data_IF_205722814151
#
_entry.id   IF_205722814151
#
_cell.length_a   1.000
_cell.length_b   1.000
_cell.length_c   1.000
_cell.angle_alpha   90.00
_cell.angle_beta   90.00
_cell.angle_gamma   90.00
#
_symmetry.space_group_name_H-M   'P 1'
#
loop_
_entity.id
_entity.type
_entity.pdbx_description
1 polymer ?
#
# COMPACT_ATOMS: atom_id res chain seq x y z
N UNK A 1 41.67 -19.97 -36.52
CA UNK A 1 40.98 -20.62 -37.31
C UNK A 1 40.98 -21.85 -36.36
N UNK A 2 40.16 -22.04 -35.76
CA UNK A 2 39.92 -23.52 -35.10
C UNK A 2 39.52 -24.77 -35.61
N UNK A 3 40.15 -25.38 -35.92
CA UNK A 3 40.17 -26.90 -36.66
C UNK A 3 39.60 -27.45 -35.17
N UNK A 4 38.19 -27.68 -35.45
CA UNK A 4 37.48 -28.39 -34.30
C UNK A 4 37.75 -29.31 -35.02
N UNK A 5 38.04 -30.50 -35.00
CA UNK A 5 37.86 -32.02 -35.46
C UNK A 5 38.42 -31.88 -37.08
N UNK A 6 39.85 -32.38 -36.94
CA UNK A 6 40.49 -33.03 -38.05
C UNK A 6 39.79 -34.29 -38.58
N UNK A 7 39.47 -34.52 -37.76
CA UNK A 7 38.89 -36.73 -37.44
C UNK A 7 37.99 -36.81 -37.27
N UNK A 8 36.65 -38.00 -37.27
CA UNK A 8 35.42 -37.89 -37.00
C UNK A 8 35.57 -39.22 -35.91
N UNK A 9 34.26 -38.74 -35.07
CA UNK A 9 34.44 -39.66 -33.73
C UNK A 9 34.14 -40.74 -33.73
N UNK A 10 33.78 -41.51 -35.13
CA UNK A 10 33.51 -42.60 -35.35
C UNK A 10 34.67 -43.63 -36.26
N UNK A 11 35.19 -43.14 -36.84
CA UNK A 11 36.25 -44.22 -37.51
C UNK A 11 37.57 -43.49 -37.88
N UNK A 12 37.71 -42.19 -36.97
CA UNK A 12 38.64 -41.26 -37.08
C UNK A 12 39.55 -40.86 -38.95
N UNK A 13 38.26 -40.86 -39.44
CA UNK A 13 39.05 -40.54 -41.05
C UNK A 13 38.29 -39.17 -41.15
N UNK A 14 38.61 -38.68 -42.47
CA UNK A 14 37.95 -37.06 -42.99
C UNK A 14 36.73 -36.86 -42.28
N UNK A 15 36.45 -35.19 -42.33
CA UNK A 15 35.45 -35.24 -41.93
C UNK A 15 34.94 -34.15 -42.66
N UNK A 16 33.53 -34.53 -43.49
CA UNK A 16 33.50 -33.50 -44.45
C UNK A 16 31.85 -32.46 -44.05
N UNK A 17 31.84 -30.90 -44.12
CA UNK A 17 31.00 -30.13 -43.60
C UNK A 17 29.61 -30.78 -44.53
N UNK A 18 28.49 -30.96 -43.71
CA UNK A 18 27.65 -31.36 -43.86
C UNK A 18 26.45 -30.44 -43.11
N UNK A 19 26.47 -29.25 -44.38
CA UNK A 19 25.68 -27.99 -44.02
C UNK A 19 26.15 -27.18 -42.52
N UNK A 20 25.57 -26.31 -42.37
CA UNK A 20 25.46 -25.12 -41.21
C UNK A 20 26.36 -25.47 -40.29
N UNK A 21 25.91 -26.53 -39.87
CA UNK A 21 26.11 -27.39 -37.96
C UNK A 21 26.01 -28.50 -37.58
N UNK A 22 26.00 -29.41 -39.21
CA UNK A 22 26.70 -30.57 -38.93
C UNK A 22 27.84 -30.95 -39.88
N UNK A 23 28.09 -32.30 -39.05
CA UNK A 23 29.91 -32.24 -40.27
C UNK A 23 29.67 -34.12 -40.22
N UNK A 24 30.11 -34.43 -41.42
CA UNK A 24 29.91 -36.27 -42.00
C UNK A 24 31.12 -37.05 -42.29
N UNK A 25 31.39 -38.17 -41.49
CA UNK A 25 32.74 -38.81 -41.84
C UNK A 25 32.32 -39.24 -43.23
N UNK A 26 33.52 -39.56 -43.70
CA UNK A 26 34.18 -39.40 -44.88
C UNK A 26 33.87 -41.15 -45.07
N UNK A 27 34.32 -41.67 -44.39
CA UNK A 27 34.06 -43.14 -44.91
C UNK A 27 33.12 -44.16 -44.17
N UNK A 28 32.27 -43.87 -43.26
CA UNK A 28 30.85 -44.56 -42.92
C UNK A 28 30.02 -43.20 -43.06
N UNK A 29 30.05 -42.58 -43.60
CA UNK A 29 28.91 -41.79 -43.90
C UNK A 29 27.96 -40.78 -42.59
N UNK A 30 28.60 -41.44 -41.50
CA UNK A 30 27.80 -40.80 -40.04
C UNK A 30 27.99 -38.96 -39.83
N UNK A 31 26.58 -38.93 -39.64
CA UNK A 31 26.94 -37.45 -39.51
C UNK A 31 26.51 -36.89 -37.85
N UNK A 32 26.98 -36.02 -37.56
CA UNK A 32 27.24 -35.75 -36.21
C UNK A 32 26.73 -33.92 -36.20
N UNK A 33 26.17 -33.31 -35.18
CA UNK A 33 26.26 -31.92 -34.98
C UNK A 33 27.85 -31.14 -34.39
N UNK A 34 27.89 -30.12 -34.96
CA UNK A 34 28.52 -29.29 -33.86
C UNK A 34 28.20 -29.30 -32.76
N UNK A 35 28.40 -29.40 -31.66
CA UNK A 35 27.86 -28.54 -30.74
C UNK A 35 28.60 -27.39 -30.61
N UNK A 36 27.69 -26.50 -31.37
CA UNK A 36 28.28 -24.55 -30.89
C UNK A 36 27.76 -24.78 -29.26
N UNK A 37 28.98 -24.22 -28.61
CA UNK A 37 28.57 -23.91 -27.09
C UNK A 37 27.35 -23.05 -26.62
N UNK A 38 26.24 -23.58 -26.52
CA UNK A 38 25.21 -23.04 -26.30
C UNK A 38 25.47 -21.08 -25.78
N UNK A 39 25.77 -20.68 -26.58
CA UNK A 39 25.11 -19.03 -25.48
C UNK A 39 24.71 -19.10 -24.27
N UNK A 40 25.24 -19.46 -23.51
CA UNK A 40 24.20 -19.52 -22.33
C UNK A 40 23.44 -18.22 -22.18
N UNK A 41 22.07 -18.17 -22.29
CA UNK A 41 21.14 -17.05 -21.88
C UNK A 41 22.26 -16.27 -21.29
N UNK A 42 22.13 -15.35 -21.13
CA UNK A 42 23.17 -14.32 -20.40
C UNK A 42 21.84 -13.95 -19.20
N UNK A 43 22.57 -14.56 -17.91
CA UNK A 43 21.26 -14.71 -16.82
C UNK A 43 21.86 -12.88 -16.39
N UNK A 44 20.62 -12.57 -16.54
CA UNK A 44 20.50 -11.76 -16.18
C UNK A 44 20.60 -11.17 -15.05
N UNK A 45 21.46 -10.28 -13.92
CA UNK A 45 21.98 -10.64 -13.00
C UNK A 45 21.45 -9.20 -11.97
N UNK A 46 20.74 -8.22 -12.70
CA UNK A 46 20.22 -7.47 -12.21
C UNK A 46 18.72 -7.09 -11.86
N UNK A 47 17.95 -8.36 -11.65
CA UNK A 47 16.67 -8.50 -10.68
C UNK A 47 16.54 -7.46 -9.69
N UNK A 48 16.82 -6.90 -8.70
CA UNK A 48 17.24 -6.15 -8.08
C UNK A 48 16.96 -4.65 -8.78
N UNK A 49 17.79 -3.92 -9.67
CA UNK A 49 17.55 -2.83 -10.41
C UNK A 49 16.52 -2.69 -11.41
N UNK A 50 16.02 -3.64 -11.60
CA UNK A 50 15.18 -3.44 -12.11
C UNK A 50 13.47 -3.83 -11.66
N UNK A 51 13.21 -4.29 -10.23
CA UNK A 51 12.38 -3.59 -9.30
C UNK A 51 12.60 -2.26 -8.70
N UNK A 52 13.34 -1.87 -8.72
CA UNK A 52 14.12 -0.63 -7.64
C UNK A 52 13.32 0.50 -9.69
N UNK A 53 13.77 0.19 -10.21
CA UNK A 53 13.70 1.17 -11.71
C UNK A 53 11.77 1.25 -12.08
N UNK A 54 11.16 0.33 -12.03
CA UNK A 54 9.76 0.33 -12.01
C UNK A 54 8.44 0.59 -10.65
N UNK A 55 8.94 -0.31 -10.08
CA UNK A 55 8.55 0.31 -8.66
C UNK A 55 8.63 1.69 -7.89
N UNK A 56 9.62 2.10 -7.97
CA UNK A 56 10.11 2.84 -6.68
C UNK A 56 10.94 4.13 -7.72
N UNK A 57 10.87 3.82 -9.42
CA UNK A 57 11.30 5.50 -10.24
C UNK A 57 10.33 5.58 -11.12
N UNK A 58 9.64 4.33 -10.74
CA UNK A 58 7.93 4.50 -12.14
C UNK A 58 8.67 4.38 -13.97
N UNK A 59 9.72 3.86 -13.87
CA UNK A 59 10.29 3.70 -15.09
C UNK A 59 9.49 2.52 -15.56
N UNK A 60 8.59 3.06 -17.09
CA UNK A 60 8.15 2.17 -18.19
C UNK A 60 8.79 0.96 -18.51
N UNK A 61 8.30 -0.62 -18.39
CA UNK A 61 8.94 -1.60 -18.92
C UNK A 61 9.31 -1.37 -20.75
N UNK A 62 8.57 -0.57 -21.47
CA UNK A 62 8.96 0.18 -22.61
C UNK A 62 10.04 0.92 -22.50
N UNK A 63 10.27 1.76 -21.86
CA UNK A 63 11.28 3.02 -21.83
C UNK A 63 12.68 1.53 -21.70
N UNK A 64 12.90 0.68 -20.65
CA UNK A 64 13.86 -0.14 -20.19
C UNK A 64 14.19 -1.81 -21.18
N UNK A 65 13.47 -1.89 -21.92
CA UNK A 65 13.79 -2.83 -23.14
C UNK A 65 15.12 -2.36 -23.71
N UNK A 66 15.21 -1.07 -24.19
CA UNK A 66 15.94 -0.81 -25.33
C UNK A 66 17.75 -1.09 -24.73
N UNK A 67 17.67 -0.37 -23.48
CA UNK A 67 18.80 -0.52 -22.96
C UNK A 67 19.37 -2.00 -22.25
N UNK A 68 18.50 -3.01 -22.56
CA UNK A 68 18.68 -4.82 -22.18
C UNK A 68 18.36 -5.51 -23.30
N UNK A 69 18.68 -4.66 -24.62
CA UNK A 69 18.66 -5.78 -25.54
C UNK A 69 17.39 -6.17 -25.40
N UNK A 70 16.34 -6.23 -24.87
CA UNK A 70 15.07 -7.07 -25.16
C UNK A 70 14.21 -6.44 -25.88
N UNK A 71 13.14 -7.61 -26.26
CA UNK A 71 11.72 -6.71 -26.42
C UNK A 71 11.08 -6.48 -25.84
N UNK A 72 10.02 -5.59 -25.74
CA UNK A 72 8.95 -5.18 -25.23
C UNK A 72 8.22 -6.50 -24.20
N UNK A 73 8.25 -7.30 -25.28
CA UNK A 73 7.19 -8.63 -24.56
C UNK A 73 8.08 -9.41 -23.87
N UNK A 74 9.05 -9.76 -24.11
CA UNK A 74 10.68 -10.53 -23.36
C UNK A 74 10.39 -9.74 -22.33
N UNK A 75 10.82 -8.85 -21.92
CA UNK A 75 10.87 -7.65 -21.30
C UNK A 75 9.71 -7.48 -20.27
N UNK A 76 8.01 -7.71 -20.42
CA UNK A 76 7.43 -7.64 -19.69
C UNK A 76 7.27 -9.33 -19.18
N UNK A 77 8.07 -10.82 -19.77
CA UNK A 77 7.47 -11.62 -19.35
C UNK A 77 8.44 -11.68 -17.98
N UNK A 78 9.82 -11.26 -18.19
CA UNK A 78 11.26 -11.02 -17.05
C UNK A 78 9.99 -10.58 -16.02
N UNK A 79 10.01 -9.48 -16.04
CA UNK A 79 9.11 -8.84 -15.14
C UNK A 79 8.01 -9.49 -14.31
N UNK A 80 7.27 -10.10 -15.01
CA UNK A 80 6.29 -10.78 -14.35
C UNK A 80 7.38 -12.04 -13.36
N UNK A 81 8.04 -12.80 -14.44
CA UNK A 81 8.75 -13.48 -13.79
C UNK A 81 9.75 -13.39 -11.87
N UNK A 82 10.45 -11.39 -13.11
CA UNK A 82 11.06 -11.30 -11.21
C UNK A 82 10.33 -10.95 -10.16
N UNK A 83 8.89 -10.36 -10.45
CA UNK A 83 8.07 -9.81 -9.26
C UNK A 83 7.79 -10.90 -8.54
N UNK A 84 7.11 -11.85 -9.23
CA UNK A 84 6.58 -13.97 -8.94
C UNK A 84 7.87 -14.01 -7.52
N UNK A 85 9.23 -14.15 -8.13
CA UNK A 85 9.86 -14.95 -7.22
C UNK A 85 10.15 -13.89 -5.93
N UNK A 86 10.27 -12.21 -6.35
CA UNK A 86 10.84 -11.73 -4.93
C UNK A 86 9.40 -11.85 -4.32
N UNK A 87 8.34 -11.78 -4.41
CA UNK A 87 7.44 -11.76 -3.60
C UNK A 87 7.12 -13.18 -3.03
N UNK A 88 7.27 -14.75 -3.57
CA UNK A 88 7.64 -15.65 -3.41
C UNK A 88 8.73 -15.89 -1.95
N UNK A 89 9.84 -15.34 -2.03
CA UNK A 89 10.77 -15.56 -0.97
C UNK A 89 10.48 -15.11 0.36
N UNK A 90 8.92 -14.56 0.47
CA UNK A 90 9.01 -14.05 1.88
C UNK A 90 9.25 -12.79 2.30
N UNK A 91 8.73 -12.37 3.21
CA UNK A 91 9.89 -11.06 4.43
C UNK A 91 9.87 -11.60 5.79
N UNK A 92 10.98 -11.55 6.08
CA UNK A 92 11.41 -11.33 7.82
C UNK A 92 10.75 -10.33 8.08
N UNK A 93 9.90 -9.84 8.76
CA UNK A 93 9.13 -8.40 9.46
C UNK A 93 10.28 -8.30 10.85
N UNK A 94 11.31 -7.73 10.86
CA UNK A 94 12.04 -7.47 12.11
C UNK A 94 11.44 -5.96 12.82
N UNK A 95 11.03 -6.30 13.69
CA UNK A 95 9.96 -5.23 14.44
C UNK A 95 10.81 -4.99 15.96
N UNK A 96 11.21 -4.08 16.40
CA UNK A 96 11.70 -3.92 17.84
C UNK A 96 10.88 -4.45 18.89
N UNK A 97 10.84 -4.79 19.95
CA UNK A 97 10.44 -5.59 21.55
C UNK A 97 9.27 -4.53 21.49
N UNK A 98 7.67 -4.94 22.24
CA UNK A 98 7.07 -3.68 22.92
C UNK A 98 6.00 -3.65 21.97
N UNK A 99 4.91 -2.85 22.85
CA UNK A 99 3.30 -3.09 22.10
C UNK A 99 3.31 -2.10 20.92
N UNK A 100 2.87 -2.32 20.24
CA UNK A 100 2.45 -2.30 18.93
C UNK A 100 1.30 -0.99 18.23
N UNK A 101 1.23 -0.18 17.93
CA UNK A 101 -0.15 0.67 17.19
C UNK A 101 -0.34 -0.14 15.48
N UNK A 102 -1.72 -0.63 14.95
CA UNK A 102 -1.50 -0.84 13.82
C UNK A 102 -2.64 0.54 13.05
N UNK A 103 -1.78 0.59 12.25
CA UNK A 103 -2.63 1.80 11.37
C UNK A 103 -2.83 1.57 10.10
N UNK A 104 -4.09 1.39 9.98
CA UNK A 104 -5.16 0.62 8.66
C UNK A 104 -5.85 1.83 7.68
N UNK A 105 -5.70 1.49 6.40
CA UNK A 105 -6.74 2.22 5.39
C UNK A 105 -7.00 1.26 4.22
N UNK A 106 -7.97 0.86 3.73
CA UNK A 106 -8.44 0.71 2.52
C UNK A 106 -8.64 1.55 1.04
N UNK A 107 -8.43 1.15 0.40
CA UNK A 107 -8.22 1.63 -1.20
C UNK A 107 -8.94 0.84 -2.37
N UNK A 108 -9.78 1.48 -2.71
CA UNK A 108 -10.68 1.34 -3.55
C UNK A 108 -10.20 1.31 -4.89
N UNK A 109 -10.59 0.30 -6.02
CA UNK A 109 -10.31 -0.14 -7.17
C UNK A 109 -11.49 -0.72 -8.13
N UNK A 110 -11.87 -0.56 -9.20
CA UNK A 110 -12.51 -1.27 -10.28
C UNK A 110 -11.87 -2.07 -11.13
N UNK A 111 -12.54 -3.64 -11.46
CA UNK A 111 -11.78 -4.32 -12.22
C UNK A 111 -13.05 -4.88 -13.11
N UNK A 112 -12.95 -4.21 -14.53
CA UNK A 112 -13.86 -5.61 -15.61
C UNK A 112 -15.72 -5.51 -14.62
N UNK A 113 -15.73 -3.78 -14.19
CA UNK A 113 -17.21 -3.55 -13.54
C UNK A 113 -17.56 -4.22 -11.72
N UNK A 114 -15.94 -4.55 -11.45
CA UNK A 114 -16.35 -5.45 -10.46
C UNK A 114 -15.89 -4.64 -9.39
N UNK A 115 -16.41 -4.38 -7.90
CA UNK A 115 -15.33 -3.72 -6.71
C UNK A 115 -14.22 -4.39 -6.43
N UNK A 116 -13.20 -3.89 -5.41
CA UNK A 116 -12.29 -4.14 -5.12
C UNK A 116 -11.44 -3.89 -4.20
N UNK A 117 -11.14 -4.01 -3.03
CA UNK A 117 -10.70 -3.49 -2.07
C UNK A 117 -9.36 -3.79 -1.71
N UNK A 118 -7.86 -3.10 -1.99
CA UNK A 118 -6.64 -3.11 -1.14
C UNK A 118 -6.94 -2.55 0.37
N UNK A 119 -6.70 -3.61 1.23
CA UNK A 119 -6.36 -3.29 2.92
C UNK A 119 -5.21 -3.47 3.15
N UNK A 120 -4.48 -2.06 3.44
CA UNK A 120 -3.20 -1.78 3.96
C UNK A 120 -2.88 -1.73 4.82
N UNK A 121 -2.19 -2.04 5.90
CA UNK A 121 -1.42 -2.28 7.35
C UNK A 121 -0.29 -1.95 7.32
N UNK A 122 0.02 -1.21 8.41
CA UNK A 122 1.38 -0.74 8.91
C UNK A 122 1.49 -0.64 10.63
N UNK A 123 2.46 -1.31 11.08
CA UNK A 123 2.53 -1.44 12.66
C UNK A 123 3.35 -0.44 12.75
N UNK A 124 3.13 0.31 13.82
CA UNK A 124 4.14 1.55 14.43
C UNK A 124 4.51 0.86 15.98
N UNK A 125 6.08 0.42 16.28
CA UNK A 125 6.25 0.78 17.62
C UNK A 125 5.72 1.95 18.69
N UNK A 126 5.04 2.00 19.94
CA UNK A 126 4.90 2.62 20.28
C UNK A 126 6.23 3.78 20.50
N UNK A 127 7.46 3.71 21.06
CA UNK A 127 8.18 4.44 21.51
C UNK A 127 8.73 5.47 20.39
N UNK A 128 8.51 4.72 18.67
CA UNK A 128 8.87 5.55 17.64
C UNK A 128 7.84 5.78 16.57
N UNK A 129 8.59 6.92 15.74
CA UNK A 129 7.63 7.56 14.93
C UNK A 129 7.89 6.93 13.09
N UNK A 130 8.50 5.58 13.41
CA UNK A 130 8.70 4.66 12.25
C UNK A 130 7.95 3.33 12.25
N UNK A 131 7.18 3.56 11.23
CA UNK A 131 6.32 2.55 11.09
C UNK A 131 6.37 1.32 9.97
N UNK A 132 6.47 0.35 9.87
CA UNK A 132 6.35 -0.98 9.12
C UNK A 132 5.18 -1.30 7.96
N UNK A 133 5.05 -1.63 6.97
CA UNK A 133 4.04 -2.62 6.38
C UNK A 133 3.77 -3.76 6.48
N UNK A 134 2.74 -4.07 6.71
CA UNK A 134 2.26 -5.69 6.32
C UNK A 134 1.93 -6.11 5.20
N UNK A 135 2.19 -6.90 4.67
CA UNK A 135 1.56 -7.67 3.34
C UNK A 135 -0.12 -7.08 3.09
N UNK A 136 -0.27 -6.60 1.95
CA UNK A 136 -1.61 -5.85 1.88
C UNK A 136 -2.50 -7.16 1.47
N UNK A 137 -3.77 -7.25 1.30
CA UNK A 137 -4.42 -7.88 1.14
C UNK A 137 -5.72 -7.43 0.15
N UNK A 138 -5.56 -8.07 -1.01
CA UNK A 138 -6.59 -8.03 -1.96
C UNK A 138 -8.17 -8.38 -1.81
N UNK A 139 -9.42 -7.95 -1.16
CA UNK A 139 -10.21 -8.75 -1.45
C UNK A 139 -11.47 -7.83 -2.32
N UNK A 140 -12.30 -8.85 -2.86
CA UNK A 140 -13.31 -8.44 -4.11
C UNK A 140 -14.69 -7.73 -3.09
N UNK A 141 -15.30 -6.41 -3.49
CA UNK A 141 -16.33 -5.71 -3.19
C UNK A 141 -15.61 -4.56 -2.61
N UNK A 142 -16.76 -4.43 -1.56
CA UNK A 142 -16.97 -2.67 -0.85
C UNK A 142 -16.22 -3.51 0.46
N UNK A 143 -15.38 -2.19 0.98
CA UNK A 143 -14.67 -2.09 2.20
C UNK A 143 -16.20 -1.82 3.08
N UNK A 144 -15.44 -2.78 4.30
CA UNK A 144 -16.56 -3.47 5.14
C UNK A 144 -15.84 -3.90 6.65
N UNK A 145 -16.59 -4.56 7.60
CA UNK A 145 -15.84 -5.19 8.72
C UNK A 145 -15.64 -6.10 9.03
N UNK A 146 -16.19 -7.33 7.85
CA UNK A 146 -15.94 -8.27 7.53
C UNK A 146 -14.89 -9.01 6.76
N UNK A 147 -14.44 -7.55 5.49
CA UNK A 147 -13.32 -7.72 5.19
C UNK A 147 -12.23 -7.18 5.65
N UNK A 148 -11.94 -6.24 6.85
CA UNK A 148 -11.52 -6.01 7.59
C UNK A 148 -11.45 -7.17 8.95
N UNK A 149 -11.94 -8.08 9.19
CA UNK A 149 -12.07 -9.17 9.88
C UNK A 149 -11.05 -10.41 9.43
N UNK A 150 -11.76 -10.71 8.39
CA UNK A 150 -10.57 -11.50 7.15
C UNK A 150 -9.21 -11.01 7.30
N UNK A 151 -8.99 -9.72 7.08
CA UNK A 151 -7.57 -9.00 6.84
C UNK A 151 -6.72 -9.11 8.24
N UNK A 152 -7.34 -9.39 9.47
CA UNK A 152 -6.76 -9.40 10.69
C UNK A 152 -6.42 -11.17 10.74
N UNK A 153 -6.90 -11.92 10.39
CA UNK A 153 -6.10 -13.11 10.50
C UNK A 153 -5.38 -13.56 9.62
N UNK A 154 -4.87 -12.55 8.54
CA UNK A 154 -3.39 -12.35 8.20
C UNK A 154 -2.70 -12.05 8.83
N UNK A 155 -2.75 -11.12 9.95
CA UNK A 155 -1.37 -10.59 10.38
C UNK A 155 -0.86 -11.95 11.45
N UNK A 156 0.50 -12.15 11.54
CA UNK A 156 1.23 -12.76 11.96
C UNK A 156 1.02 -12.95 13.87
N UNK A 157 0.58 -13.71 14.31
CA UNK A 157 0.23 -14.03 15.73
C UNK A 157 1.19 -13.49 16.68
N UNK A 158 2.64 -13.62 16.26
CA UNK A 158 3.72 -13.31 16.98
C UNK A 158 3.51 -11.35 17.20
N UNK A 159 3.28 -10.77 16.08
CA UNK A 159 2.71 -9.07 15.79
C UNK A 159 1.24 -9.05 16.42
N UNK A 160 0.22 -9.75 16.36
CA UNK A 160 -0.90 -9.48 16.20
C UNK A 160 -0.98 -9.70 17.95
N UNK A 161 -0.37 -10.44 18.79
CA UNK A 161 -0.57 -10.48 20.16
C UNK A 161 0.39 -9.19 21.07
N UNK A 162 0.77 -8.35 20.14
CA UNK A 162 1.58 -7.24 20.59
C UNK A 162 1.20 -5.84 20.04
N UNK A 163 -0.04 -6.04 19.11
CA UNK A 163 -1.23 -4.79 19.07
C UNK A 163 -1.46 -4.50 20.06
N UNK A 164 -1.71 -3.15 20.92
CA UNK A 164 -2.62 -2.33 21.65
C UNK A 164 -3.17 -1.82 21.33
N UNK A 165 -3.06 -0.94 19.87
CA UNK A 165 -4.27 -0.12 19.50
C UNK A 165 -4.36 -0.27 17.94
N UNK A 166 -5.41 0.13 17.51
CA UNK A 166 -5.37 0.60 15.79
C UNK A 166 -6.26 2.03 15.60
N UNK A 167 -5.11 2.56 14.10
CA UNK A 167 -6.10 4.33 14.08
C UNK A 167 -6.09 3.47 12.46
N UNK A 168 -7.24 4.28 12.25
CA UNK A 168 -8.02 4.16 11.19
C UNK A 168 -9.45 5.16 10.73
N UNK A 169 -9.96 5.05 9.70
CA UNK A 169 -11.16 5.69 9.06
C UNK A 169 -12.04 5.34 9.61
N UNK A 170 -13.35 5.88 9.57
CA UNK A 170 -14.54 5.93 10.63
C UNK A 170 -15.46 4.89 9.64
N UNK A 171 -14.98 3.56 8.91
CA UNK A 171 -15.24 2.48 8.67
C UNK A 171 -16.55 2.39 9.42
N UNK A 172 -17.84 2.02 9.09
CA UNK A 172 -18.84 0.85 9.62
C UNK A 172 -18.14 -0.28 10.43
N UNK A 173 -18.43 -0.35 11.83
CA UNK A 173 -17.87 -1.70 12.55
C UNK A 173 -16.64 -1.63 13.22
N UNK A 174 -15.79 -1.02 12.20
CA UNK A 174 -13.90 -0.84 12.79
C UNK A 174 -13.70 -0.64 14.00
N UNK A 175 -14.77 0.31 15.02
CA UNK A 175 -14.24 0.56 16.43
C UNK A 175 -14.70 -0.63 16.88
N UNK A 176 -15.96 -1.30 16.79
CA UNK A 176 -16.39 -3.13 17.56
C UNK A 176 -15.63 -3.92 17.12
N UNK A 177 -14.86 -3.90 15.94
CA UNK A 177 -13.78 -5.04 15.38
C UNK A 177 -12.46 -4.63 16.67
N UNK A 178 -11.72 -3.83 16.60
CA UNK A 178 -10.79 -3.22 17.00
C UNK A 178 -11.10 -3.13 18.81
N UNK A 179 -12.11 -2.81 19.20
CA UNK A 179 -12.47 -3.41 20.91
C UNK A 179 -12.84 -4.77 21.32
N UNK A 180 -13.32 -5.59 20.02
CA UNK A 180 -13.61 -6.88 20.08
C UNK A 180 -11.71 -7.99 20.26
N UNK A 181 -10.97 -7.13 19.42
CA UNK A 181 -9.72 -7.46 19.72
C UNK A 181 -8.66 -6.91 20.98
N UNK A 182 -9.60 -6.41 22.04
CA UNK A 182 -8.67 -6.03 23.29
C UNK A 182 -8.09 -4.62 22.80
N UNK A 183 -8.33 -3.75 21.98
CA UNK A 183 -7.40 -2.62 21.17
C UNK A 183 -8.07 -1.53 21.83
N UNK A 184 -7.18 -0.23 21.75
CA UNK A 184 -7.42 1.07 22.24
C UNK A 184 -7.71 1.07 20.41
N UNK A 185 -8.73 1.71 20.13
CA UNK A 185 -9.45 3.08 18.75
C UNK A 185 -9.18 4.00 18.25
N UNK A 186 -8.08 4.56 18.08
CA UNK A 186 -8.06 5.97 17.88
C UNK A 186 -8.87 6.16 16.41
N UNK A 187 -9.82 7.25 15.80
CA UNK A 187 -10.55 7.80 14.80
C UNK A 187 -9.24 8.30 14.06
N UNK A 188 -9.26 8.57 12.36
CA UNK A 188 -8.15 9.30 11.82
C UNK A 188 -9.03 10.48 11.82
N UNK A 189 -8.29 11.89 12.14
CA UNK A 189 -8.54 13.13 12.45
C UNK A 189 -8.55 13.69 10.64
N UNK A 190 -7.72 13.42 10.05
CA UNK A 190 -8.21 13.42 8.41
C UNK A 190 -9.39 13.79 7.78
N UNK A 191 -9.55 12.34 8.23
CA UNK A 191 -10.62 11.59 7.24
C UNK A 191 -12.05 12.48 8.11
N UNK A 192 -12.01 12.95 8.88
CA UNK A 192 -13.22 13.91 9.72
C UNK A 192 -13.30 14.89 8.69
N UNK A 193 -12.08 15.72 9.32
CA UNK A 193 -11.46 16.98 8.81
C UNK A 193 -12.01 17.23 7.27
N UNK A 194 -11.73 16.74 6.55
CA UNK A 194 -11.54 16.38 5.22
C UNK A 194 -13.00 16.20 5.02
N UNK A 195 -14.19 15.97 5.26
CA UNK A 195 -15.35 15.32 5.37
C UNK A 195 -16.27 16.96 6.00
N UNK A 196 -15.93 17.25 6.54
CA UNK A 196 -16.59 18.43 7.48
C UNK A 196 -15.98 19.86 6.72
N UNK A 197 -14.55 19.52 5.72
CA UNK A 197 -14.35 20.86 4.41
C UNK A 197 -14.76 20.75 3.40
N UNK A 198 -15.24 19.50 3.00
CA UNK A 198 -16.07 19.76 1.83
C UNK A 198 -18.05 20.18 2.17
N UNK A 199 -18.36 19.72 3.41
CA UNK A 199 -19.59 20.10 3.71
C UNK A 199 -19.40 21.99 4.11
N UNK A 200 -18.30 22.61 3.88
CA UNK A 200 -18.08 23.72 4.14
C UNK A 200 -18.48 24.67 3.33
N UNK A 201 -18.09 24.12 2.05
CA UNK A 201 -18.89 25.01 0.65
C UNK A 201 -17.86 26.04 0.63
N UNK A 202 -16.33 26.50 1.08
CA UNK A 202 -16.06 27.64 0.55
C UNK A 202 -15.69 28.07 -0.82
N UNK A 203 -15.83 27.56 -1.50
CA UNK A 203 -15.69 27.90 -2.82
C UNK A 203 -17.15 28.24 -3.71
N UNK A 204 -18.61 27.65 -2.53
CA UNK A 204 -19.31 28.09 -3.29
C UNK A 204 -20.16 29.01 -2.46
N UNK A 205 -20.21 30.29 -2.95
CA UNK A 205 -20.93 31.52 -2.38
C UNK A 205 -22.21 31.55 -2.20
N UNK A 206 -22.72 30.41 -2.74
CA UNK A 206 -24.72 30.52 -2.89
C UNK A 206 -25.00 29.71 -1.78
N UNK A 207 -24.02 28.84 -1.18
CA UNK A 207 -24.52 27.75 -0.66
C UNK A 207 -24.77 28.18 1.11
N UNK A 208 -26.06 28.14 1.11
CA UNK A 208 -26.69 28.33 2.36
C UNK A 208 -26.53 27.72 4.01
N UNK A 209 -26.16 28.89 5.22
CA UNK A 209 -25.98 28.43 6.46
C UNK A 209 -24.54 28.76 6.36
N UNK A 210 -23.80 29.15 6.00
CA UNK A 210 -21.96 29.53 5.65
C UNK A 210 -21.71 29.47 7.18
N UNK A 211 -22.20 30.89 7.92
CA UNK A 211 -21.54 31.38 9.13
C UNK A 211 -21.78 29.53 10.04
N UNK A 212 -23.07 29.02 10.37
CA UNK A 212 -23.07 27.91 10.92
C UNK A 212 -22.04 26.77 10.71
N UNK A 213 -22.13 26.70 9.10
CA UNK A 213 -21.21 25.67 8.85
C UNK A 213 -19.69 26.00 9.49
N UNK A 214 -19.11 26.84 9.51
CA UNK A 214 -17.74 27.32 10.17
C UNK A 214 -17.44 27.13 11.52
N UNK A 215 -18.67 27.86 12.40
CA UNK A 215 -18.61 27.62 13.40
C UNK A 215 -18.45 26.24 13.68
N UNK A 216 -19.46 25.04 13.30
CA UNK A 216 -19.47 24.15 13.39
C UNK A 216 -18.29 23.52 13.23
N UNK A 217 -17.66 23.17 12.31
CA UNK A 217 -16.15 23.44 11.82
C UNK A 217 -15.22 23.52 12.79
N UNK A 218 -14.78 24.88 13.06
CA UNK A 218 -14.08 25.66 13.62
C UNK A 218 -14.32 24.86 15.34
N UNK A 219 -15.40 24.79 16.04
CA UNK A 219 -15.86 24.08 17.25
C UNK A 219 -15.34 22.33 17.51
N UNK A 220 -15.63 21.66 15.91
CA UNK A 220 -14.54 20.14 16.21
C UNK A 220 -13.70 20.72 16.08
N UNK A 221 -12.75 21.43 15.19
CA UNK A 221 -11.26 21.57 15.41
C UNK A 221 -10.35 21.66 16.66
N UNK A 222 -11.61 22.50 17.78
CA UNK A 222 -11.27 22.91 18.74
C UNK A 222 -11.53 21.92 19.78
N UNK A 223 -12.57 21.15 19.62
CA UNK A 223 -12.68 19.85 20.63
C UNK A 223 -11.44 18.57 20.15
N UNK A 224 -10.79 18.57 18.92
CA UNK A 224 -9.77 17.81 19.03
C UNK A 224 -8.25 18.08 19.49
N UNK A 225 -8.23 19.47 19.77
CA UNK A 225 -7.22 19.98 19.61
C UNK A 225 -6.34 20.72 21.32
N UNK A 226 -7.72 20.67 22.11
CA UNK A 226 -7.96 20.96 23.38
C UNK A 226 -7.50 19.99 24.54
N UNK A 227 -7.15 20.24 25.64
CA UNK A 227 -7.24 19.44 26.82
C UNK A 227 -8.24 18.78 27.08
N UNK A 228 -8.09 17.55 27.96
CA UNK A 228 -9.25 18.06 28.47
C UNK A 228 -9.42 18.31 29.90
N UNK A 229 -10.99 18.60 29.94
CA UNK A 229 -10.62 19.83 31.05
C UNK A 229 -12.14 20.80 30.77
N UNK A 230 -12.56 21.95 31.62
CA UNK A 230 -13.69 22.30 31.54
C UNK A 230 -14.29 23.37 30.15
N UNK A 231 -12.92 24.10 29.44
CA UNK A 231 -12.99 24.03 28.38
C UNK A 231 -13.49 23.54 26.93
N UNK A 232 -12.50 22.30 27.07
CA UNK A 232 -13.30 21.66 25.94
C UNK A 232 -14.74 20.79 26.51
N UNK A 233 -15.03 20.54 27.76
CA UNK A 233 -16.97 20.66 28.21
C UNK A 233 -17.48 21.92 27.27
N UNK A 234 -17.08 22.83 27.16
CA UNK A 234 -17.94 24.53 27.25
C UNK A 234 -17.74 24.24 25.09
N UNK A 235 -16.88 23.70 24.50
CA UNK A 235 -17.07 23.88 23.44
C UNK A 235 -17.77 22.64 22.93
N UNK A 236 -17.79 21.42 23.47
CA UNK A 236 -19.04 19.49 23.21
C UNK A 236 -20.16 20.35 23.24
N UNK A 237 -20.39 21.66 24.86
CA UNK A 237 -21.99 21.90 24.73
C UNK A 237 -22.25 23.22 23.66
N UNK A 238 -21.44 23.80 23.29
CA UNK A 238 -21.35 24.53 22.02
C UNK A 238 -21.54 23.63 21.05
N UNK A 239 -20.84 22.83 20.88
CA UNK A 239 -21.04 21.97 19.22
C UNK A 239 -22.96 21.56 19.61
N UNK A 240 -22.88 20.87 20.41
CA UNK A 240 -24.69 20.02 20.44
C UNK A 240 -26.23 21.37 20.43
N UNK A 241 -25.45 22.36 20.79
CA UNK A 241 -26.39 23.62 20.38
C UNK A 241 -26.43 24.03 18.92
N UNK A 242 -24.97 24.36 18.36
CA UNK A 242 -25.14 24.48 16.96
C UNK A 242 -25.59 23.47 16.27
N UNK A 243 -25.62 22.26 16.79
CA UNK A 243 -26.54 21.03 15.80
C UNK A 243 -27.40 21.09 16.18
N UNK A 244 -28.50 21.57 17.38
CA UNK A 244 -29.50 21.37 17.40
C UNK A 244 -29.93 22.92 16.01
N UNK A 245 -29.26 23.90 16.21
CA UNK A 245 -29.73 25.29 15.16
C UNK A 245 -29.85 24.29 13.78
N UNK A 246 -28.46 23.46 13.45
CA UNK A 246 -28.29 22.78 11.96
C UNK A 246 -29.65 22.03 11.31
N UNK A 247 -30.65 22.35 11.68
CA UNK A 247 -31.72 21.38 10.84
C UNK A 247 -31.45 21.71 9.39
N UNK A 248 -31.20 22.54 8.70
CA UNK A 248 -31.02 22.19 7.45
C UNK A 248 -29.81 22.06 7.04
N UNK A 249 -28.79 22.07 7.19
CA UNK A 249 -27.38 21.14 7.21
C UNK A 249 -27.53 19.84 7.33
N UNK A 250 -27.90 18.68 7.04
CA UNK A 250 -28.17 17.65 7.19
C UNK A 250 -26.73 16.67 7.02
N UNK A 251 -26.19 17.00 6.05
CA UNK A 251 -25.01 15.88 6.07
C UNK A 251 -23.78 16.49 7.19
N UNK A 252 -23.85 17.63 7.43
CA UNK A 252 -22.71 18.48 8.24
C UNK A 252 -23.21 18.16 9.72
N UNK A 253 -24.33 17.93 9.79
CA UNK A 253 -25.33 17.79 11.01
C UNK A 253 -25.13 16.18 11.62
N UNK A 254 -25.05 15.65 10.15
CA UNK A 254 -24.77 13.73 11.07
C UNK A 254 -23.22 13.54 11.13
N UNK A 255 -22.43 14.52 10.02
CA UNK A 255 -20.82 13.91 11.04
C UNK A 255 -20.18 14.37 12.20
N UNK A 256 -21.05 15.50 12.34
CA UNK A 256 -21.26 15.78 13.82
C UNK A 256 -21.48 15.18 15.05
N UNK A 257 -22.64 15.24 14.64
CA UNK A 257 -23.61 14.19 15.73
C UNK A 257 -22.32 13.10 16.15
N UNK A 258 -22.10 12.19 14.60
CA UNK A 258 -20.92 11.13 15.11
C UNK A 258 -20.05 11.26 15.50
N UNK A 259 -19.31 12.10 15.82
CA UNK A 259 -18.18 12.86 16.14
C UNK A 259 -18.42 12.98 17.70
N UNK A 260 -19.53 13.78 18.46
CA UNK A 260 -20.09 13.75 19.49
C UNK A 260 -20.27 12.52 19.64
N UNK A 261 -20.81 11.45 19.65
CA UNK A 261 -21.16 10.16 19.89
C UNK A 261 -19.40 9.01 20.17
N UNK A 262 -18.93 9.48 19.21
CA UNK A 262 -17.38 8.83 19.18
C UNK A 262 -16.13 9.70 19.28
N UNK A 263 -16.55 10.96 20.70
CA UNK A 263 -15.52 11.86 20.96
C UNK A 263 -14.33 10.81 21.24
N UNK A 264 -14.60 10.19 22.51
CA UNK A 264 -13.27 8.78 22.66
C UNK A 264 -12.15 8.62 22.24
N UNK A 265 -12.77 7.85 20.84
CA UNK A 265 -12.20 7.60 19.93
C UNK A 265 -11.68 8.29 18.88
N UNK A 266 -11.90 9.46 18.83
CA UNK A 266 -11.28 10.87 18.17
C UNK A 266 -9.63 11.28 19.35
N UNK A 267 -10.01 11.09 20.46
CA UNK A 267 -8.98 12.19 21.78
C UNK A 267 -8.74 10.68 22.22
N UNK A 268 -8.98 9.25 21.79
CA UNK A 268 -7.63 8.19 22.20
C UNK A 268 -6.11 8.63 22.65
N UNK A 269 -5.51 9.55 21.59
CA UNK A 269 -4.36 9.63 21.44
C UNK A 269 -3.89 10.40 22.72
N UNK A 270 -5.06 11.50 23.68
CA UNK A 270 -4.47 12.04 24.74
C UNK A 270 -4.89 11.36 26.20
N UNK A 271 -6.35 10.09 25.98
CA UNK A 271 -5.71 9.39 26.67
C UNK A 271 -5.43 8.54 27.36
N UNK A 272 -4.45 8.11 25.77
CA UNK A 272 -3.23 6.68 25.97
C UNK A 272 -1.92 7.30 25.71
N UNK A 273 -1.41 8.47 26.49
CA UNK A 273 -0.23 9.17 25.67
C UNK A 273 0.90 8.50 25.78
N UNK A 274 1.31 7.15 26.71
CA UNK A 274 2.29 6.15 26.25
C UNK A 274 1.92 5.39 24.88
N UNK A 275 1.10 5.36 24.50
CA UNK A 275 0.99 4.49 23.47
C UNK A 275 1.27 5.29 21.80
N UNK A 276 1.66 7.11 22.13
CA UNK A 276 1.52 7.70 20.98
C UNK A 276 1.26 7.59 19.43
N UNK A 277 0.08 7.51 19.95
CA UNK A 277 -0.95 6.51 18.66
C UNK A 277 -0.94 8.34 17.51
N UNK A 278 -0.74 7.39 16.69
CA UNK A 278 -0.92 8.79 15.52
C UNK A 278 -2.25 9.24 15.27
N UNK A 279 -2.53 10.82 15.39
CA UNK A 279 -3.77 11.03 15.01
C UNK A 279 -4.76 11.35 13.67
N UNK A 280 -3.79 10.16 12.61
CA UNK A 280 -4.07 10.13 11.18
C UNK A 280 -3.71 8.89 10.78
N UNK A 281 -4.44 8.36 9.55
CA UNK A 281 -3.74 7.37 8.82
C UNK A 281 -2.91 7.91 7.72
N UNK A 282 -2.36 9.15 7.67
CA UNK A 282 -1.24 9.67 6.73
C UNK A 282 0.03 8.84 6.11
N UNK A 283 -0.01 7.88 7.13
CA UNK A 283 1.13 6.92 6.38
C UNK A 283 0.79 6.19 5.23
N UNK A 284 -0.35 5.71 5.67
CA UNK A 284 -1.03 4.35 4.85
C UNK A 284 -1.54 5.19 3.74
N UNK A 285 -2.15 6.52 3.87
CA UNK A 285 -2.49 7.31 2.69
C UNK A 285 -1.52 7.29 1.74
N UNK A 286 -0.02 7.78 2.55
CA UNK A 286 0.99 7.92 1.44
C UNK A 286 1.17 6.67 0.56
N UNK A 287 1.49 5.71 1.09
CA UNK A 287 1.63 4.49 0.64
C UNK A 287 0.36 3.97 -0.38
N UNK A 288 -0.87 4.30 -0.33
CA UNK A 288 -2.38 4.65 -1.31
C UNK A 288 -2.12 5.77 -2.09
N UNK A 289 -1.53 6.82 -1.82
CA UNK A 289 -1.11 7.61 -3.34
C UNK A 289 0.30 6.53 -4.45
N UNK A 290 1.09 6.36 -3.42
CA UNK A 290 1.95 5.39 -4.36
C UNK A 290 1.39 4.43 -4.91
N UNK A 291 0.45 3.61 -5.13
CA UNK A 291 -0.09 2.59 -5.72
C UNK A 291 -1.19 3.12 -6.61
N UNK A 292 -1.82 4.41 -5.94
CA UNK A 292 -2.49 5.03 -7.57
C UNK A 292 -1.54 6.06 -9.06
N UNK A 293 -0.21 6.11 -8.11
CA UNK A 293 0.45 6.72 -9.24
C UNK A 293 1.07 5.19 -9.92
N UNK A 294 2.01 4.39 -9.33
CA UNK A 294 1.55 3.21 -9.94
C UNK A 294 1.22 2.69 -11.08
N UNK A 295 -0.32 2.41 -10.79
CA UNK A 295 -1.20 2.01 -11.63
C UNK A 295 -1.55 3.14 -12.72
N UNK A 296 -1.47 4.47 -12.41
CA UNK A 296 -1.29 5.63 -13.80
C UNK A 296 0.36 5.27 -14.64
N UNK A 297 1.10 4.97 -14.19
CA UNK A 297 2.21 5.00 -14.81
C UNK A 297 2.45 3.70 -15.68
N UNK A 298 2.09 2.88 -15.40
CA UNK A 298 1.89 1.02 -15.59
C UNK A 298 0.93 0.80 -16.99
N UNK A 299 -0.15 1.31 -16.86
CA UNK A 299 -0.74 1.03 -17.60
C UNK A 299 -1.16 -0.54 -17.77
N UNK A 300 0.02 -1.35 -16.65
CA UNK A 300 -0.31 -2.92 -17.37
C UNK A 300 -0.90 -3.68 -16.15
N UNK A 301 -1.42 -3.23 -15.38
CA UNK A 301 -2.23 -3.92 -14.03
C UNK A 301 -3.92 -3.70 -14.32
N UNK A 302 -3.63 -4.59 -15.14
CA UNK A 302 -5.50 -5.16 -15.63
C UNK A 302 -6.01 -6.42 -15.01
N UNK A 303 -5.39 -6.95 -13.96
CA UNK A 303 -6.31 -7.83 -12.84
C UNK A 303 -6.09 -7.08 -11.71
N UNK A 304 -7.17 -7.92 -10.59
CA UNK A 304 -6.87 -7.97 -9.50
C UNK A 304 -5.23 -8.78 -8.56
N UNK A 305 -4.72 -10.06 -9.24
CA UNK A 305 -4.12 -10.73 -9.35
C UNK A 305 -2.72 -9.92 -9.48
N UNK A 306 -2.37 -9.25 -10.81
CA UNK A 306 -1.39 -8.15 -10.98
C UNK A 306 -1.33 -7.42 -9.33
N UNK A 307 -2.74 -6.55 -9.60
CA UNK A 307 -2.39 -5.56 -8.60
C UNK A 307 -1.71 -6.07 -7.15
N UNK A 308 -2.60 -7.19 -6.64
CA UNK A 308 -2.01 -7.46 -5.73
C UNK A 308 -0.18 -7.75 -5.69
N UNK A 309 0.42 -8.78 -6.83
CA UNK A 309 1.22 -8.76 -6.62
C UNK A 309 2.20 -7.78 -7.35
N UNK A 310 1.93 -6.79 -7.53
CA UNK A 310 2.89 -5.25 -7.43
C UNK A 310 2.78 -4.44 -6.83
N UNK A 311 1.73 -4.38 -5.77
CA UNK A 311 1.48 -3.59 -4.33
C UNK A 311 2.36 -4.64 -3.37
N UNK A 312 2.36 -5.96 -3.65
CA UNK A 312 3.52 -6.17 -2.05
C UNK A 312 4.59 -6.33 -2.82
N UNK A 313 5.32 -6.37 -4.14
CA UNK A 313 6.74 -5.68 -3.64
C UNK A 313 6.82 -4.80 -3.84
N UNK A 314 6.27 -3.80 -4.02
CA UNK A 314 5.90 -2.12 -4.04
C UNK A 314 6.74 -1.82 -2.62
N UNK A 315 5.55 -2.64 -1.68
CA UNK A 315 5.55 -2.45 -0.29
C UNK A 315 6.69 -3.31 0.06
N UNK A 316 7.16 -4.23 0.14
CA UNK A 316 8.00 -4.79 0.46
C UNK A 316 9.70 -4.26 0.15
N UNK A 317 9.63 -3.60 -1.49
CA UNK A 317 10.86 -2.56 -1.64
C UNK A 317 10.47 -1.10 -0.88
N UNK A 318 9.62 -0.64 -0.31
CA UNK A 318 9.89 0.31 0.81
C UNK A 318 8.96 0.17 1.89
N UNK A 319 9.27 -0.74 2.82
CA UNK A 319 8.75 -1.45 4.11
C UNK A 319 8.39 -0.85 5.24
N UNK A 320 9.06 0.75 5.17
CA UNK A 320 8.79 1.49 6.16
C UNK A 320 8.96 2.50 5.48
N UNK A 321 7.87 3.56 6.93
CA UNK A 321 7.48 5.16 6.63
C UNK A 321 7.28 5.79 8.04
N UNK A 322 7.95 7.44 7.86
CA UNK A 322 7.57 8.10 9.01
C UNK A 322 6.19 8.26 9.05
N UNK A 323 5.99 7.84 10.34
CA UNK A 323 4.46 8.07 11.14
C UNK A 323 4.02 9.31 12.06
N UNK A 324 4.11 10.28 11.31
CA UNK A 324 4.56 11.72 12.46
C UNK A 324 2.89 12.04 13.18
N UNK A 325 3.01 12.11 14.31
CA UNK A 325 1.99 11.96 15.14
C UNK A 325 1.11 12.69 15.24
N UNK A 326 0.70 14.26 14.87
CA UNK A 326 -0.52 15.18 15.38
C UNK A 326 -0.78 15.90 13.74
N UNK A 327 -2.03 15.95 13.13
CA UNK A 327 -2.81 16.07 12.27
C UNK A 327 -2.41 17.84 12.18
N UNK A 328 -2.77 18.60 12.77
CA UNK A 328 -2.72 19.82 13.48
C UNK A 328 -0.95 20.57 13.56
N UNK A 329 0.43 19.93 14.14
CA UNK A 329 1.27 19.96 14.24
C UNK A 329 1.88 20.10 12.42
N UNK A 330 1.39 19.25 11.55
CA UNK A 330 1.99 19.04 10.23
C UNK A 330 1.85 20.83 9.06
N UNK A 331 0.63 21.49 9.34
CA UNK A 331 0.50 22.49 8.47
C UNK A 331 0.88 23.98 9.22
N UNK A 332 1.90 23.68 9.91
CA UNK A 332 3.05 24.62 10.16
C UNK A 332 3.79 24.95 9.37
N UNK A 333 4.32 24.35 8.49
CA UNK A 333 5.35 24.47 7.19
C UNK A 333 4.35 24.69 5.78
N UNK A 334 3.94 25.27 5.60
CA UNK A 334 3.17 25.58 4.08
C UNK A 334 2.71 27.21 4.19
#
# INVERSE_FOLDING_TARGET
MNSLHAKSPCCRAKVHRFGARRRQCSQCKRTWSIRTKKRGRKRWRNAPGLLEAVLVQGRSLKSLAPRTGLTQQAMGHRWRQTLRRFVLRGRVLRLPRGPLVLVLDGLYFRFRKKDWVLYVMAVKPCHQNRAVFLDPVLLPGRENMQGWAQVFTTIPASIHRRIRASVSDEISGIVRLGTGQGWIVQLCHFHLISRLQNCRGRRNRRLQGRPLREALYQQVRQALELPDGPRLQAVLNKLRHLVRQAKGLRVMRMIVREFLRRIDHFRAYRKYPKLNLPTTTGSVEAMNRRVRDLMRQTRSIKSPQALQLWVTALIRMRPAIICNGKYFQQKKFV
#
